data_IF_991855162107
#
_entry.id   IF_991855162107
#
_cell.length_a   1.000
_cell.length_b   1.000
_cell.length_c   1.000
_cell.angle_alpha   90.00
_cell.angle_beta   90.00
_cell.angle_gamma   90.00
#
_symmetry.space_group_name_H-M   'P 1'
#
loop_
_entity.id
_entity.type
_entity.pdbx_description
1 polymer ?
#
# COMPACT_ATOMS: atom_id res chain seq x y z
N UNK A 1 -30.33 36.79 -6.58
CA UNK A 1 -28.62 36.41 -6.49
C UNK A 1 -28.48 38.20 -5.38
N UNK A 2 -27.22 37.98 -4.96
CA UNK A 2 -26.76 38.95 -3.90
C UNK A 2 -25.22 39.49 -5.18
N UNK A 3 -25.63 40.68 -5.50
CA UNK A 3 -24.30 41.40 -6.33
C UNK A 3 -22.92 40.68 -6.74
N UNK A 4 -22.57 39.92 -5.24
CA UNK A 4 -21.45 39.41 -4.90
C UNK A 4 -21.77 37.85 -5.41
N UNK A 5 -22.68 37.04 -5.71
CA UNK A 5 -22.77 35.89 -6.72
C UNK A 5 -23.09 36.45 -8.18
N UNK A 6 -23.32 38.01 -8.62
CA UNK A 6 -23.45 37.92 -10.10
C UNK A 6 -22.32 38.54 -10.52
N UNK A 7 -21.31 39.01 -9.22
CA UNK A 7 -19.96 39.28 -9.65
C UNK A 7 -18.70 38.11 -9.79
N UNK A 8 -18.99 36.91 -8.92
CA UNK A 8 -18.50 35.83 -8.81
C UNK A 8 -18.41 34.67 -9.69
N UNK A 9 -20.30 34.53 -10.95
CA UNK A 9 -20.17 34.24 -11.35
C UNK A 9 -19.55 34.82 -13.23
N UNK A 10 -19.53 36.05 -13.05
CA UNK A 10 -19.11 36.50 -14.48
C UNK A 10 -17.89 37.56 -14.38
N UNK A 11 -16.94 37.35 -13.39
CA UNK A 11 -15.58 37.96 -13.07
C UNK A 11 -14.86 37.59 -14.49
N UNK A 12 -13.51 38.36 -14.82
CA UNK A 12 -12.49 37.79 -15.41
C UNK A 12 -11.42 37.13 -14.42
N UNK A 13 -10.57 35.89 -15.33
CA UNK A 13 -9.70 36.09 -14.12
C UNK A 13 -8.26 37.05 -13.24
N UNK A 14 -8.37 37.96 -14.45
CA UNK A 14 -7.89 39.26 -13.88
C UNK A 14 -8.64 40.03 -12.97
N UNK A 15 -9.66 40.34 -13.57
CA UNK A 15 -10.74 40.73 -12.56
C UNK A 15 -10.59 40.46 -10.94
N UNK A 16 -10.72 38.70 -11.18
CA UNK A 16 -10.55 38.02 -9.78
C UNK A 16 -9.30 37.99 -8.84
N UNK A 17 -8.40 38.62 -10.07
CA UNK A 17 -7.12 38.50 -9.09
C UNK A 17 -6.02 40.31 -8.74
N UNK A 18 -7.61 41.07 -9.00
CA UNK A 18 -7.28 42.41 -8.79
C UNK A 18 -7.82 42.54 -6.81
N UNK A 19 -8.51 41.91 -6.38
CA UNK A 19 -9.04 41.81 -5.23
C UNK A 19 -7.82 40.89 -3.67
N UNK A 20 -7.75 41.87 -3.18
CA UNK A 20 -6.41 41.69 -2.18
C UNK A 20 -6.86 40.05 -1.17
N UNK A 21 -6.16 39.60 -1.22
CA UNK A 21 -6.03 38.10 -0.99
C UNK A 21 -6.85 36.58 -2.00
N UNK A 22 -7.08 37.55 -2.98
CA UNK A 22 -7.15 36.24 -4.32
C UNK A 22 -5.79 36.22 -5.01
N UNK A 23 -5.44 34.96 -5.27
CA UNK A 23 -4.14 34.38 -5.68
C UNK A 23 -4.80 33.71 -7.51
N UNK A 24 -3.77 33.62 -7.99
CA UNK A 24 -3.95 33.20 -9.77
C UNK A 24 -4.77 31.59 -9.69
N UNK A 25 -4.28 30.93 -8.78
CA UNK A 25 -4.97 29.60 -8.22
C UNK A 25 -6.19 29.49 -7.77
N UNK A 26 -6.25 30.35 -6.75
CA UNK A 26 -8.01 30.07 -6.22
C UNK A 26 -8.85 31.01 -7.73
N UNK A 27 -8.50 32.29 -8.13
CA UNK A 27 -8.81 32.67 -9.12
C UNK A 27 -9.59 31.67 -10.16
N UNK A 28 -8.47 30.22 -10.49
CA UNK A 28 -8.63 29.61 -11.78
C UNK A 28 -9.55 28.55 -10.53
N UNK A 29 -9.52 28.21 -9.52
CA UNK A 29 -10.78 27.44 -8.63
C UNK A 29 -11.87 27.87 -9.07
N UNK A 30 -12.16 29.64 -8.42
CA UNK A 30 -13.49 29.81 -8.38
C UNK A 30 -14.28 29.61 -9.92
N UNK A 31 -13.27 30.01 -11.27
CA UNK A 31 -13.57 30.16 -12.35
C UNK A 31 -14.31 28.57 -12.91
N UNK A 32 -13.26 27.65 -12.72
CA UNK A 32 -13.76 26.19 -12.82
C UNK A 32 -14.63 25.58 -11.79
N UNK A 33 -15.37 26.41 -10.49
CA UNK A 33 -16.13 25.82 -10.26
C UNK A 33 -17.92 26.96 -10.29
N UNK A 34 -17.84 27.23 -11.34
CA UNK A 34 -19.14 28.06 -11.57
C UNK A 34 -20.35 26.71 -12.41
N UNK A 35 -21.57 27.43 -12.32
CA UNK A 35 -22.54 28.26 -11.16
C UNK A 35 -22.27 28.71 -9.98
N UNK A 36 -22.11 29.50 -9.17
CA UNK A 36 -22.53 29.73 -7.97
C UNK A 36 -23.65 30.02 -7.92
N UNK A 37 -25.04 29.43 -6.93
CA UNK A 37 -26.03 29.40 -6.47
C UNK A 37 -26.53 30.32 -5.39
N UNK A 38 -25.70 29.78 -4.25
CA UNK A 38 -25.59 30.25 -2.89
C UNK A 38 -24.37 30.77 -2.42
N UNK A 39 -24.06 31.75 -1.57
CA UNK A 39 -23.02 32.11 -1.00
C UNK A 39 -21.56 30.97 -0.06
N UNK A 40 -23.09 29.88 0.42
CA UNK A 40 -22.65 28.60 0.89
C UNK A 40 -21.78 27.79 0.06
N UNK A 41 -22.09 27.49 -1.42
CA UNK A 41 -21.43 27.23 -2.51
C UNK A 41 -19.82 28.00 -2.77
N UNK A 42 -19.64 28.63 -2.32
CA UNK A 42 -18.83 29.17 -2.61
C UNK A 42 -17.59 29.17 -1.48
N UNK A 43 -18.12 28.71 -0.42
CA UNK A 43 -17.01 28.44 0.83
C UNK A 43 -16.55 26.55 0.98
N UNK A 44 -16.92 26.14 -0.45
CA UNK A 44 -16.60 24.48 -0.97
C UNK A 44 -15.85 24.43 -1.40
N UNK A 45 -15.46 25.91 -2.39
CA UNK A 45 -13.95 26.04 -3.57
C UNK A 45 -12.68 26.15 -2.52
N UNK A 46 -12.05 25.05 -2.59
CA UNK A 46 -10.65 25.02 -2.24
C UNK A 46 -9.70 26.09 -1.80
N UNK A 47 -9.69 26.75 -1.30
CA UNK A 47 -8.98 28.15 -1.16
C UNK A 47 -9.89 28.85 -0.30
N UNK A 48 -10.91 29.10 -0.87
CA UNK A 48 -12.25 30.18 -0.22
C UNK A 48 -12.13 29.59 0.74
N UNK A 49 -12.76 30.91 2.24
CA UNK A 49 -12.58 30.84 3.26
C UNK A 49 -13.18 32.11 4.07
N UNK A 50 -13.84 32.23 5.15
CA UNK A 50 -14.63 32.73 5.54
C UNK A 50 -14.06 34.68 5.21
N UNK A 51 -12.47 34.46 5.99
CA UNK A 51 -12.08 36.03 5.91
C UNK A 51 -11.18 36.15 4.59
N UNK A 52 -11.49 35.31 2.95
CA UNK A 52 -11.27 35.81 1.89
C UNK A 52 -12.47 36.16 1.66
N UNK A 53 -13.46 35.33 1.96
CA UNK A 53 -15.26 35.70 1.15
C UNK A 53 -15.46 37.32 2.10
N UNK A 54 -15.36 37.56 3.23
CA UNK A 54 -15.27 39.12 3.93
C UNK A 54 -14.80 40.20 3.18
N UNK A 55 -13.49 39.76 2.80
CA UNK A 55 -12.59 40.41 1.76
C UNK A 55 -12.98 41.27 0.41
N UNK A 56 -13.33 39.89 -0.09
CA UNK A 56 -14.44 40.16 -1.42
C UNK A 56 -15.55 40.74 -1.71
N UNK A 57 -16.38 40.78 -0.83
CA UNK A 57 -17.50 41.22 -0.52
C UNK A 57 -17.45 42.56 -0.11
N UNK A 58 -16.58 43.39 0.74
CA UNK A 58 -16.02 44.31 1.10
C UNK A 58 -15.30 45.29 -0.06
N UNK A 59 -15.02 44.29 -1.42
CA UNK A 59 -14.00 45.14 -2.60
C UNK A 59 -15.00 45.08 -3.68
N UNK A 60 -15.79 44.15 -3.53
CA UNK A 60 -17.22 44.63 -4.26
C UNK A 60 -18.01 45.76 -4.05
N UNK A 61 -17.90 45.75 -2.82
CA UNK A 61 -19.45 46.67 -2.73
C UNK A 61 -18.22 48.29 -2.70
N UNK A 62 -17.26 48.32 -2.28
CA UNK A 62 -15.91 49.80 -2.45
C UNK A 62 -15.72 49.76 -3.78
N UNK A 63 -15.73 48.73 -4.86
CA UNK A 63 -16.14 48.95 -6.69
C UNK A 63 -16.82 49.59 -7.16
N UNK A 64 -18.48 49.95 -6.50
CA UNK A 64 -19.34 50.51 -6.58
C UNK A 64 -19.41 51.96 -6.58
N UNK A 65 -18.28 53.10 -5.57
CA UNK A 65 -18.17 54.06 -5.52
C UNK A 65 -17.04 54.35 -6.18
N UNK A 66 -16.33 53.93 -7.01
CA UNK A 66 -15.15 54.71 -8.04
C UNK A 66 -15.69 54.88 -9.31
N UNK A 67 -17.06 54.33 -9.84
CA UNK A 67 -17.77 54.36 -11.02
C UNK A 67 -18.38 55.96 -10.75
N UNK A 68 -18.70 56.84 -9.84
CA UNK A 68 -19.00 58.40 -10.06
C UNK A 68 -17.99 59.04 -10.18
N UNK A 69 -16.56 58.92 -10.14
CA UNK A 69 -16.17 60.50 -10.11
C UNK A 69 -14.42 60.21 -10.89
N UNK A 70 -14.54 59.62 -12.19
CA UNK A 70 -14.35 60.00 -13.50
C UNK A 70 -14.87 60.63 -14.43
N UNK A 71 -14.42 61.58 -14.99
CA UNK A 71 -15.26 62.92 -15.54
C UNK A 71 -15.03 64.36 -16.05
N UNK A 72 -13.52 64.25 -15.45
CA UNK A 72 -12.79 65.76 -15.73
C UNK A 72 -11.08 65.78 -16.23
N UNK A 73 -10.66 65.53 -17.16
CA UNK A 73 -9.28 66.72 -17.85
C UNK A 73 -9.61 66.15 -19.21
N UNK A 74 -9.75 67.23 -20.40
CA UNK A 74 -9.28 67.14 -21.73
C UNK A 74 -7.91 67.40 -21.84
N UNK A 75 -7.86 67.10 -23.21
CA UNK A 75 -6.69 66.47 -24.10
C UNK A 75 -6.60 68.56 -24.66
N UNK A 76 -5.44 69.26 -24.43
CA UNK A 76 -5.01 70.14 -26.14
C UNK A 76 -3.03 70.10 -25.28
N UNK A 77 -2.47 69.82 -26.55
CA UNK A 77 -2.17 69.82 -27.86
C UNK A 77 -1.17 70.64 -28.37
N UNK A 78 -0.05 70.72 -28.99
CA UNK A 78 0.52 71.59 -30.10
C UNK A 78 0.76 72.76 -29.57
N UNK A 79 2.26 73.34 -30.29
CA UNK A 79 3.26 73.27 -30.92
C UNK A 79 4.40 73.98 -31.07
N UNK A 80 5.23 73.60 -31.39
CA UNK A 80 6.10 74.60 -31.78
C UNK A 80 6.54 75.44 -33.25
N UNK A 81 6.97 76.41 -33.64
CA UNK A 81 8.18 77.34 -33.65
C UNK A 81 8.58 78.59 -33.40
N UNK A 82 9.81 79.04 -33.72
CA UNK A 82 10.53 80.36 -33.68
C UNK A 82 10.50 81.07 -35.25
N UNK A 83 10.81 81.31 -36.64
CA UNK A 83 12.31 82.72 -35.62
C UNK A 83 12.25 84.36 -36.39
N UNK A 84 13.47 84.79 -36.23
CA UNK A 84 13.74 85.84 -36.88
C UNK A 84 13.17 87.17 -36.46
N UNK A 85 13.66 88.52 -37.03
CA UNK A 85 15.11 88.60 -37.63
C UNK A 85 15.78 90.36 -37.48
N UNK A 86 17.03 90.24 -37.92
CA UNK A 86 17.81 91.76 -38.07
C UNK A 86 18.22 92.74 -36.79
N UNK A 87 19.00 93.76 -37.13
CA UNK A 87 20.34 93.50 -37.70
C UNK A 87 20.97 94.81 -37.31
N UNK A 88 22.17 95.43 -36.92
CA UNK A 88 22.75 96.60 -37.22
C UNK A 88 22.84 97.55 -38.12
N UNK A 89 22.98 98.49 -38.61
CA UNK A 89 24.38 99.26 -38.18
C UNK A 89 24.40 100.71 -37.73
N UNK A 90 25.85 100.72 -37.13
CA UNK A 90 25.99 102.03 -36.78
C UNK A 90 26.75 103.06 -38.03
N UNK A 91 26.37 104.46 -38.19
CA UNK A 91 27.93 104.84 -37.42
C UNK A 91 28.04 106.41 -36.77
N UNK A 92 29.72 106.50 -36.45
CA UNK A 92 29.67 108.50 -36.65
C UNK A 92 29.30 109.54 -36.19
N UNK A 93 29.95 110.11 -35.85
CA UNK A 93 31.32 110.12 -35.28
C UNK A 93 31.85 111.37 -33.74
N UNK A 94 32.28 111.39 -32.71
CA UNK A 94 33.24 111.99 -32.11
C UNK A 94 33.07 113.30 -31.90
N UNK A 95 34.03 114.24 -30.95
CA UNK A 95 34.37 114.07 -29.62
C UNK A 95 34.02 115.34 -28.87
N UNK A 96 34.36 114.87 -27.77
CA UNK A 96 34.63 115.96 -26.60
C UNK A 96 35.16 115.25 -25.38
N UNK A 97 35.98 116.05 -24.70
CA UNK A 97 37.00 114.99 -24.06
C UNK A 97 35.98 115.71 -22.22
N UNK A 98 35.93 115.17 -21.61
CA UNK A 98 36.07 115.67 -19.92
C UNK A 98 36.62 114.38 -19.15
N UNK A 99 37.63 115.21 -18.46
CA UNK A 99 37.78 114.84 -16.88
C UNK A 99 38.47 113.05 -16.61
N UNK A 100 39.72 113.60 -16.44
CA UNK A 100 40.21 112.12 -15.74
C UNK A 100 39.92 111.45 -15.02
N UNK A 101 39.36 111.91 -13.70
CA UNK A 101 38.35 111.44 -12.65
C UNK A 101 37.78 110.14 -12.72
N UNK A 102 36.86 110.59 -13.91
CA UNK A 102 35.63 109.39 -13.87
C UNK A 102 36.12 108.36 -14.48
N UNK A 103 37.16 108.07 -15.24
CA UNK A 103 37.96 107.26 -15.05
C UNK A 103 38.05 106.08 -14.21
N UNK A 104 38.28 106.14 -13.04
CA UNK A 104 39.20 106.21 -12.05
C UNK A 104 37.71 105.91 -11.23
N UNK A 105 37.14 106.89 -10.95
CA UNK A 105 35.79 106.20 -10.50
C UNK A 105 34.59 105.17 -10.85
N UNK A 106 34.49 104.98 -12.95
CA UNK A 106 34.42 103.92 -13.13
C UNK A 106 34.63 102.93 -13.21
N UNK A 107 36.12 102.49 -13.07
CA UNK A 107 36.88 101.14 -12.67
C UNK A 107 36.24 101.17 -11.29
N UNK A 108 36.54 101.91 -10.32
CA UNK A 108 36.11 101.44 -9.13
C UNK A 108 34.80 101.03 -9.04
N UNK A 109 33.80 101.29 -9.33
CA UNK A 109 32.75 100.80 -9.59
C UNK A 109 32.30 99.57 -10.32
N UNK A 110 33.02 99.69 -11.26
CA UNK A 110 33.22 98.25 -12.11
C UNK A 110 33.49 96.90 -10.94
N UNK A 111 34.83 97.02 -10.71
CA UNK A 111 35.90 96.38 -9.31
C UNK A 111 34.67 96.09 -8.29
N UNK A 112 33.87 96.84 -7.84
CA UNK A 112 32.92 96.83 -6.64
C UNK A 112 31.70 95.81 -7.21
N UNK A 113 31.30 95.94 -8.46
CA UNK A 113 29.95 94.68 -9.17
C UNK A 113 30.71 93.95 -9.24
N UNK A 114 32.18 93.73 -9.68
CA UNK A 114 32.87 92.53 -9.65
C UNK A 114 33.44 91.41 -8.64
N UNK A 115 33.32 92.40 -7.40
CA UNK A 115 33.43 91.88 -5.98
C UNK A 115 32.39 91.72 -5.42
N UNK A 116 31.55 91.93 -5.45
CA UNK A 116 29.96 91.69 -4.96
C UNK A 116 29.63 90.44 -6.20
N UNK A 117 29.44 90.66 -7.01
CA UNK A 117 29.35 89.22 -8.15
C UNK A 117 30.10 88.20 -7.84
N UNK A 118 31.26 88.23 -7.31
CA UNK A 118 32.41 87.23 -6.72
C UNK A 118 31.67 86.68 -5.35
N UNK A 119 31.61 87.63 -4.42
CA UNK A 119 30.63 87.55 -2.83
C UNK A 119 29.49 86.54 -2.96
N UNK A 120 28.74 86.82 -4.31
CA UNK A 120 27.30 86.28 -4.66
C UNK A 120 27.21 85.03 -4.92
N UNK A 121 28.59 84.58 -5.65
CA UNK A 121 29.40 83.18 -6.39
C UNK A 121 30.34 82.32 -5.45
N UNK A 122 30.48 82.86 -4.62
CA UNK A 122 31.05 82.41 -3.24
C UNK A 122 30.05 81.79 -2.24
N UNK A 123 29.09 82.61 -2.30
CA UNK A 123 28.03 82.51 -1.51
C UNK A 123 27.13 81.25 -2.00
N UNK A 124 26.84 81.50 -3.06
CA UNK A 124 25.93 80.25 -4.00
C UNK A 124 27.23 78.83 -3.75
N UNK A 125 28.24 79.15 -3.92
CA UNK A 125 29.11 77.64 -3.81
C UNK A 125 29.12 77.23 -2.51
N UNK A 126 28.93 77.83 -1.22
CA UNK A 126 28.93 77.37 0.36
C UNK A 126 27.42 76.87 0.15
N UNK A 127 26.22 77.98 0.04
CA UNK A 127 25.16 77.34 0.08
C UNK A 127 25.27 76.21 -0.90
N UNK A 128 24.89 76.02 -2.02
CA UNK A 128 25.59 74.80 -2.78
C UNK A 128 26.11 73.28 -1.93
N UNK A 129 27.32 73.58 -1.30
CA UNK A 129 28.42 72.85 -0.42
C UNK A 129 27.16 72.53 0.76
N UNK A 130 26.63 73.34 1.52
CA UNK A 130 25.87 73.13 2.79
C UNK A 130 24.81 72.07 2.03
N UNK A 131 23.53 72.42 1.30
CA UNK A 131 22.97 71.43 0.25
C UNK A 131 23.24 70.63 0.61
N UNK A 132 24.50 69.97 -0.52
CA UNK A 132 25.15 68.27 -0.36
C UNK A 132 25.24 67.81 0.72
N UNK A 133 26.03 68.60 1.67
CA UNK A 133 26.23 68.42 3.16
C UNK A 133 25.15 67.86 3.98
N UNK A 134 24.18 68.57 4.15
CA UNK A 134 22.77 68.27 4.61
C UNK A 134 21.85 67.62 4.06
N UNK A 135 21.63 67.22 2.69
CA UNK A 135 20.70 67.08 1.80
C UNK A 135 21.20 65.26 1.41
N UNK A 136 22.30 65.05 1.57
CA UNK A 136 23.27 63.35 1.33
C UNK A 136 22.62 62.71 2.49
N UNK A 137 23.35 63.09 4.00
CA UNK A 137 22.84 62.27 4.86
C UNK A 137 21.33 62.50 5.44
N UNK A 138 20.30 63.18 4.36
CA UNK A 138 19.01 62.93 5.11
C UNK A 138 18.42 62.12 3.56
N UNK A 139 19.20 61.98 2.59
CA UNK A 139 18.11 61.34 1.80
C UNK A 139 18.19 59.84 2.10
N UNK A 140 19.93 59.70 2.35
CA UNK A 140 20.57 58.29 2.51
C UNK A 140 19.44 57.71 4.46
N UNK A 141 19.31 58.95 5.59
CA UNK A 141 18.82 57.93 6.25
C UNK A 141 16.84 57.78 6.02
N UNK A 142 16.55 58.51 5.24
CA UNK A 142 15.10 58.48 4.73
C UNK A 142 14.72 57.88 4.03
N UNK A 143 15.63 57.42 2.68
CA UNK A 143 15.22 56.72 1.61
C UNK A 143 15.68 55.35 1.23
N UNK A 144 17.08 56.01 1.29
CA UNK A 144 18.14 54.42 1.02
C UNK A 144 18.13 53.24 1.94
N UNK A 145 18.04 54.11 3.66
CA UNK A 145 18.68 53.19 4.59
C UNK A 145 17.39 52.27 4.75
N UNK A 146 16.10 53.02 4.56
CA UNK A 146 14.71 51.64 4.86
C UNK A 146 14.73 50.92 3.65
N UNK A 147 15.01 51.22 2.26
CA UNK A 147 15.18 50.05 1.44
C UNK A 147 16.11 49.15 1.13
N UNK A 148 17.76 49.62 2.00
CA UNK A 148 18.43 48.57 2.08
C UNK A 148 17.72 47.32 3.18
N UNK A 149 17.65 47.67 4.41
CA UNK A 149 16.89 46.68 5.26
C UNK A 149 15.69 46.08 4.13
N UNK A 150 14.94 46.88 3.78
CA UNK A 150 13.44 45.81 3.05
C UNK A 150 14.31 44.77 2.48
N UNK A 151 15.50 45.64 1.57
CA UNK A 151 16.27 44.20 0.51
C UNK A 151 16.56 43.14 1.41
N UNK A 152 17.04 43.31 2.49
CA UNK A 152 17.74 42.42 3.54
C UNK A 152 17.25 41.52 3.86
N UNK A 153 15.59 41.80 4.33
CA UNK A 153 14.82 41.50 5.03
C UNK A 153 13.82 40.44 4.23
N UNK A 154 14.00 40.90 2.82
CA UNK A 154 13.51 40.57 1.76
C UNK A 154 14.38 39.06 0.98
N UNK A 155 15.57 39.27 1.23
CA UNK A 155 16.41 38.33 0.80
C UNK A 155 16.63 37.04 2.11
N UNK A 156 16.45 37.15 3.20
CA UNK A 156 15.83 36.77 4.38
C UNK A 156 15.33 35.75 4.56
N UNK A 157 13.87 36.20 4.41
CA UNK A 157 12.44 35.26 3.89
C UNK A 157 12.53 34.58 2.23
N UNK A 158 12.95 35.20 1.26
CA UNK A 158 13.35 34.56 0.49
C UNK A 158 14.34 33.08 0.84
N UNK A 159 15.69 32.98 2.08
CA UNK A 159 16.26 32.22 1.84
C UNK A 159 14.97 31.27 3.37
N UNK A 160 14.81 31.66 3.90
CA UNK A 160 13.54 31.08 4.95
C UNK A 160 12.27 30.42 3.77
N UNK A 161 12.02 30.98 2.45
CA UNK A 161 11.02 29.85 1.97
C UNK A 161 11.73 28.73 0.69
N UNK A 162 13.38 29.10 0.70
CA UNK A 162 13.90 28.20 -0.49
C UNK A 162 14.09 26.87 0.92
N UNK A 163 14.66 27.45 2.12
CA UNK A 163 14.49 26.95 2.86
C UNK A 163 13.54 25.46 3.58
N UNK A 164 12.42 26.14 3.49
CA UNK A 164 11.27 25.36 4.05
C UNK A 164 10.77 24.89 2.81
N UNK A 165 10.58 24.91 1.74
CA UNK A 165 10.18 24.37 0.19
C UNK A 165 11.59 23.14 0.23
N UNK A 166 12.84 23.28 0.24
CA UNK A 166 13.59 22.12 0.46
C UNK A 166 13.26 21.20 2.07
N UNK A 167 12.68 21.68 2.73
CA UNK A 167 12.30 20.73 3.93
C UNK A 167 11.04 19.88 3.93
N UNK A 168 9.95 20.80 2.85
CA UNK A 168 8.65 19.93 2.31
C UNK A 168 8.99 18.72 0.97
N UNK A 169 10.69 19.34 0.29
CA UNK A 169 10.26 18.32 -0.82
C UNK A 169 11.18 17.18 -0.62
N UNK A 170 12.21 17.19 1.13
CA UNK A 170 12.79 15.92 1.74
C UNK A 170 11.31 15.01 2.11
N UNK A 171 10.27 16.08 2.46
CA UNK A 171 9.46 15.55 3.78
C UNK A 171 8.20 14.02 2.44
N UNK A 172 8.00 14.90 0.77
CA UNK A 172 7.29 14.37 0.44
C UNK A 172 8.18 13.11 -0.29
N UNK A 173 9.61 13.19 -0.04
CA UNK A 173 10.18 12.04 -1.12
C UNK A 173 10.91 10.88 0.76
N UNK A 174 10.31 11.56 1.85
CA UNK A 174 10.04 10.39 2.73
C UNK A 174 9.05 9.84 2.94
N UNK A 175 7.90 10.37 2.16
CA UNK A 175 6.62 9.76 2.44
C UNK A 175 6.24 8.83 1.63
N UNK A 176 7.39 9.20 0.29
CA UNK A 176 6.92 8.15 -0.84
C UNK A 176 7.98 7.01 -0.71
N UNK A 177 8.98 6.84 0.13
CA UNK A 177 9.84 5.62 0.73
C UNK A 177 8.93 5.07 1.58
N UNK A 178 7.86 5.72 2.33
CA UNK A 178 7.31 4.92 3.88
C UNK A 178 6.41 4.50 2.88
N UNK A 179 5.64 5.12 1.81
CA UNK A 179 4.33 4.61 0.73
C UNK A 179 4.86 3.05 0.12
N UNK A 180 5.72 3.35 -0.39
CA UNK A 180 6.71 2.34 -1.05
C UNK A 180 7.23 1.24 -0.03
N UNK A 181 7.61 1.53 1.21
CA UNK A 181 7.18 0.38 2.13
C UNK A 181 6.79 -0.35 3.37
N UNK A 182 5.25 0.85 2.81
CA UNK A 182 3.89 -0.36 3.03
C UNK A 182 3.57 -1.13 2.22
N UNK A 183 3.74 -1.22 1.08
CA UNK A 183 3.24 -1.51 -0.05
C UNK A 183 3.90 -2.94 -0.30
N UNK A 184 5.30 -2.89 0.33
CA UNK A 184 6.43 -3.60 0.17
C UNK A 184 5.97 -4.53 1.45
N UNK A 185 5.69 -4.32 2.29
CA UNK A 185 5.01 -4.91 3.62
C UNK A 185 4.07 -5.48 3.60
N UNK A 186 3.07 -5.24 2.89
CA UNK A 186 1.64 -5.69 2.87
C UNK A 186 1.97 -6.82 1.21
N UNK A 187 2.91 -6.12 0.49
CA UNK A 187 2.66 -7.98 -0.23
C UNK A 187 3.39 -9.05 0.27
N UNK A 188 4.24 -8.71 1.36
CA UNK A 188 5.59 -9.67 2.01
C UNK A 188 3.97 -10.26 3.08
N UNK A 189 2.95 -9.46 3.99
CA UNK A 189 2.22 -10.07 4.81
C UNK A 189 1.32 -11.08 4.23
N UNK A 190 0.78 -10.73 3.16
CA UNK A 190 -0.44 -11.64 1.73
C UNK A 190 0.77 -12.96 1.45
N UNK A 191 2.08 -12.80 0.99
CA UNK A 191 2.49 -13.75 0.71
C UNK A 191 2.73 -14.93 2.31
N UNK A 192 3.04 -14.28 3.10
CA UNK A 192 2.76 -15.02 4.34
C UNK A 192 1.09 -15.91 4.99
N UNK A 193 0.22 -15.13 4.52
CA UNK A 193 -1.04 -15.80 4.60
C UNK A 193 -1.70 -16.52 3.57
N UNK A 194 -0.62 -16.55 2.76
CA UNK A 194 -0.77 -17.40 1.70
C UNK A 194 0.07 -18.35 1.89
N UNK A 195 1.31 -18.83 2.60
CA UNK A 195 1.91 -19.50 2.95
C UNK A 195 1.27 -20.48 3.74
N UNK A 196 0.67 -19.58 5.53
CA UNK A 196 0.31 -19.66 6.45
C UNK A 196 -0.88 -20.81 5.94
N UNK A 197 -2.10 -20.81 4.36
CA UNK A 197 -3.24 -21.19 4.57
C UNK A 197 -2.64 -22.43 3.62
N UNK A 198 -1.42 -22.80 3.03
CA UNK A 198 -1.24 -23.86 2.21
C UNK A 198 -0.88 -24.80 3.47
N UNK A 199 0.47 -24.28 4.36
CA UNK A 199 0.84 -25.04 5.88
C UNK A 199 -0.46 -25.72 6.45
N UNK A 200 -1.06 -24.55 6.97
CA UNK A 200 -2.53 -25.44 7.34
C UNK A 200 -3.21 -26.35 7.09
N UNK A 201 -3.43 -25.85 5.37
CA UNK A 201 -4.67 -27.06 4.69
C UNK A 201 -3.40 -28.22 4.51
N UNK A 202 -2.03 -28.27 4.34
CA UNK A 202 -1.16 -29.04 4.23
C UNK A 202 -1.21 -30.13 5.68
N UNK A 203 -0.87 -29.91 6.91
CA UNK A 203 -0.95 -29.96 8.61
C UNK A 203 -2.41 -31.08 8.71
N UNK A 204 -3.44 -30.14 8.16
CA UNK A 204 -5.12 -30.56 8.06
C UNK A 204 -5.18 -31.99 7.46
N UNK A 205 -4.79 -31.96 5.75
CA UNK A 205 -4.65 -33.37 4.87
C UNK A 205 -3.72 -34.30 5.49
N UNK A 206 -2.45 -33.67 6.13
CA UNK A 206 -1.88 -35.14 6.67
C UNK A 206 -2.69 -35.64 8.25
N UNK A 207 -2.81 -34.89 9.48
CA UNK A 207 -3.28 -35.55 9.98
C UNK A 207 -4.45 -36.09 9.92
N UNK A 208 -5.72 -35.76 9.33
CA UNK A 208 -6.62 -36.85 8.86
C UNK A 208 -6.39 -38.09 7.85
N UNK A 209 -5.43 -37.89 6.77
CA UNK A 209 -4.78 -39.41 6.48
C UNK A 209 -4.47 -40.09 7.39
N UNK A 210 -3.36 -39.95 8.23
CA UNK A 210 -2.42 -40.43 9.10
C UNK A 210 -3.46 -41.03 10.13
N UNK A 211 -4.74 -40.15 10.68
CA UNK A 211 -5.67 -40.49 11.39
C UNK A 211 -6.28 -41.90 10.51
N UNK A 212 -7.10 -41.73 9.77
CA UNK A 212 -7.59 -42.67 9.14
C UNK A 212 -6.22 -43.82 8.96
N UNK A 213 -5.04 -43.68 8.51
CA UNK A 213 -4.34 -45.28 8.11
C UNK A 213 -4.49 -45.77 9.38
N UNK A 214 -4.06 -44.86 10.59
CA UNK A 214 -3.82 -45.76 12.22
C UNK A 214 -5.16 -46.08 12.50
N UNK A 215 -6.11 -45.90 12.07
CA UNK A 215 -7.65 -46.31 12.59
C UNK A 215 -7.50 -47.48 11.60
N UNK A 216 -7.16 -47.96 10.30
CA UNK A 216 -7.21 -49.01 9.81
C UNK A 216 -6.44 -50.03 10.01
N UNK A 217 -5.25 -49.51 10.57
CA UNK A 217 -4.22 -50.47 11.12
C UNK A 217 -4.91 -51.18 12.55
N UNK A 218 -5.12 -50.01 13.20
CA UNK A 218 -5.69 -50.41 14.96
C UNK A 218 -6.55 -51.31 14.54
N UNK A 219 -7.40 -51.58 13.84
CA UNK A 219 -8.30 -52.41 13.61
C UNK A 219 -8.40 -53.49 13.01
N UNK A 220 -7.51 -53.47 12.37
CA UNK A 220 -7.23 -54.65 11.34
C UNK A 220 -6.06 -55.90 12.42
N UNK A 221 -5.37 -54.97 13.22
CA UNK A 221 -4.77 -55.76 14.32
C UNK A 221 -5.44 -55.79 15.44
N UNK A 222 -6.25 -55.02 16.00
CA UNK A 222 -7.35 -55.77 17.19
C UNK A 222 -8.76 -57.12 16.32
N UNK A 223 -8.39 -56.82 14.90
CA UNK A 223 -9.50 -58.10 14.22
C UNK A 223 -8.84 -59.38 14.16
N UNK A 224 -7.56 -59.26 13.74
CA UNK A 224 -6.76 -60.04 13.83
C UNK A 224 -6.12 -61.07 15.49
N UNK A 225 -6.00 -60.45 16.23
CA UNK A 225 -6.10 -60.66 17.85
C UNK A 225 -7.65 -61.52 18.13
N UNK A 226 -8.98 -60.76 17.98
CA UNK A 226 -9.88 -61.43 18.69
C UNK A 226 -10.27 -62.89 17.52
N UNK A 227 -9.85 -62.31 16.30
CA UNK A 227 -9.85 -63.70 14.97
C UNK A 227 -8.98 -64.98 15.93
N UNK A 228 -7.55 -64.85 16.68
CA UNK A 228 -6.83 -65.79 16.73
C UNK A 228 -7.18 -65.92 18.30
N UNK A 229 -8.09 -65.27 18.62
CA UNK A 229 -8.61 -65.99 20.06
C UNK A 229 -10.28 -66.44 19.90
N UNK A 230 -10.65 -66.07 19.15
CA UNK A 230 -11.56 -67.41 18.77
C UNK A 230 -11.50 -68.85 17.89
N UNK A 231 -10.08 -68.67 17.56
CA UNK A 231 -9.24 -69.82 17.01
C UNK A 231 -8.90 -70.87 18.25
N UNK A 232 -8.75 -70.05 19.19
CA UNK A 232 -8.50 -70.78 20.64
C UNK A 232 -9.32 -71.30 21.28
N UNK A 233 -10.71 -70.44 20.90
CA UNK A 233 -12.05 -70.89 21.82
C UNK A 233 -12.33 -71.91 20.70
N UNK A 234 -12.54 -72.33 19.54
CA UNK A 234 -12.59 -73.39 19.24
C UNK A 234 -12.18 -74.85 19.22
N UNK A 235 -10.66 -74.63 19.04
CA UNK A 235 -10.21 -76.06 19.57
C UNK A 235 -10.08 -76.16 21.32
N UNK A 236 -10.83 -75.46 21.79
CA UNK A 236 -11.13 -75.63 23.30
C UNK A 236 -12.61 -76.08 23.47
N UNK A 237 -13.19 -76.31 22.36
CA UNK A 237 -14.81 -76.27 22.33
C UNK A 237 -15.78 -75.55 23.37
N UNK A 238 -15.01 -74.16 22.77
CA UNK A 238 -15.82 -73.10 23.48
C UNK A 238 -16.81 -72.04 22.84
N UNK A 239 -17.45 -73.02 22.16
CA UNK A 239 -18.16 -72.25 20.71
C UNK A 239 -19.11 -71.03 20.82
N UNK A 240 -19.84 -70.75 22.15
CA UNK A 240 -20.27 -69.38 22.76
C UNK A 240 -19.47 -68.58 22.44
N UNK A 241 -18.14 -68.30 22.89
CA UNK A 241 -16.86 -67.70 23.05
C UNK A 241 -16.59 -67.26 21.84
N UNK A 242 -16.51 -68.29 20.87
CA UNK A 242 -15.61 -68.26 19.55
C UNK A 242 -16.81 -67.43 18.64
N UNK A 243 -17.78 -67.49 18.85
CA UNK A 243 -18.85 -67.20 17.88
C UNK A 243 -19.26 -65.76 18.15
N UNK A 244 -19.03 -65.09 19.42
CA UNK A 244 -19.31 -63.82 19.87
C UNK A 244 -17.69 -62.99 19.16
N UNK A 245 -16.57 -63.47 19.46
CA UNK A 245 -15.69 -63.18 18.96
C UNK A 245 -15.45 -62.96 17.62
N UNK A 246 -16.05 -63.97 16.70
CA UNK A 246 -15.55 -63.83 15.07
C UNK A 246 -16.72 -62.96 14.90
N UNK A 247 -17.91 -62.77 15.58
CA UNK A 247 -18.88 -61.70 15.23
C UNK A 247 -18.27 -60.20 15.43
N UNK A 248 -17.59 -60.04 16.80
CA UNK A 248 -16.96 -58.38 17.24
C UNK A 248 -15.83 -58.46 16.21
N UNK A 249 -15.04 -59.29 15.40
CA UNK A 249 -14.30 -59.81 14.42
C UNK A 249 -14.91 -59.07 13.18
N UNK A 250 -16.02 -59.92 12.83
CA UNK A 250 -16.82 -59.63 11.63
C UNK A 250 -17.23 -58.00 11.59
N UNK A 251 -17.54 -57.58 12.18
CA UNK A 251 -18.35 -56.25 13.07
C UNK A 251 -17.20 -54.84 13.00
N UNK A 252 -16.05 -54.91 13.50
CA UNK A 252 -14.83 -54.37 12.73
C UNK A 252 -15.13 -54.33 11.92
N UNK A 253 -14.45 -55.51 11.09
CA UNK A 253 -14.24 -55.43 9.24
C UNK A 253 -15.03 -55.16 8.78
N UNK A 254 -16.16 -55.13 9.12
CA UNK A 254 -17.38 -54.34 8.42
C UNK A 254 -17.32 -53.02 8.49
N UNK A 255 -17.35 -52.24 9.49
CA UNK A 255 -16.97 -50.87 9.40
C UNK A 255 -15.55 -50.43 8.27
N UNK A 256 -14.88 -51.01 8.43
CA UNK A 256 -13.60 -51.08 7.32
C UNK A 256 -13.81 -51.06 5.81
N UNK A 257 -14.70 -52.47 5.76
CA UNK A 257 -15.43 -52.23 4.56
C UNK A 257 -16.44 -51.29 4.25
N UNK A 258 -17.33 -50.69 4.88
CA UNK A 258 -18.00 -49.46 4.41
C UNK A 258 -17.07 -48.34 4.36
N UNK A 259 -15.30 -48.52 4.77
CA UNK A 259 -14.70 -47.00 4.45
C UNK A 259 -14.22 -47.14 3.28
N UNK A 260 -13.85 -48.12 2.81
CA UNK A 260 -12.75 -48.43 1.89
C UNK A 260 -12.71 -49.36 0.83
N UNK A 261 -14.25 -50.19 0.76
CA UNK A 261 -14.76 -51.22 0.11
C UNK A 261 -14.08 -52.16 -0.66
N UNK A 262 -13.09 -52.62 -0.19
CA UNK A 262 -11.80 -53.28 -0.40
C UNK A 262 -12.47 -54.92 -0.62
N UNK A 263 -11.96 -55.32 -2.17
CA UNK A 263 -12.64 -57.14 -2.46
C UNK A 263 -11.92 -57.94 -1.66
N UNK A 264 -10.65 -57.60 -1.18
CA UNK A 264 -9.72 -58.87 -0.06
C UNK A 264 -10.99 -58.87 1.24
N UNK A 265 -11.56 -57.55 1.54
CA UNK A 265 -11.90 -57.53 3.05
C UNK A 265 -13.64 -58.03 2.49
N UNK A 266 -13.80 -58.03 1.92
CA UNK A 266 -15.33 -58.21 1.34
C UNK A 266 -15.24 -60.17 1.42
N UNK A 267 -14.17 -60.42 0.90
CA UNK A 267 -13.76 -61.79 1.02
C UNK A 267 -13.37 -62.36 2.46
N UNK A 268 -12.90 -62.07 2.93
CA UNK A 268 -12.87 -62.40 4.66
C UNK A 268 -14.12 -62.34 5.16
N UNK A 269 -15.21 -61.36 5.10
CA UNK A 269 -16.21 -61.10 5.90
C UNK A 269 -17.67 -62.21 5.21
N UNK A 270 -17.21 -62.72 4.15
CA UNK A 270 -17.94 -63.67 3.70
C UNK A 270 -17.51 -65.50 4.38
N UNK A 271 -16.56 -65.32 4.25
CA UNK A 271 -15.80 -66.05 5.56
C UNK A 271 -15.90 -66.21 6.56
N UNK A 272 -16.01 -65.03 7.64
CA UNK A 272 -16.97 -64.89 8.43
C UNK A 272 -18.17 -65.32 8.75
N UNK A 273 -18.87 -64.81 8.01
CA UNK A 273 -20.68 -65.30 7.95
C UNK A 273 -20.63 -66.73 7.91
N UNK A 274 -19.85 -67.36 7.13
CA UNK A 274 -19.62 -69.05 7.02
C UNK A 274 -19.57 -69.37 8.09
N UNK A 275 -18.34 -68.70 8.80
CA UNK A 275 -17.84 -69.36 9.52
C UNK A 275 -19.22 -69.41 11.11
N UNK A 276 -19.50 -68.02 11.32
CA UNK A 276 -20.96 -68.10 11.98
C UNK A 276 -21.84 -68.49 11.92
N UNK A 277 -22.26 -68.68 10.45
CA UNK A 277 -23.77 -69.92 10.52
C UNK A 277 -23.58 -70.93 10.77
N UNK A 278 -22.08 -71.50 10.36
CA UNK A 278 -22.09 -72.97 11.12
C UNK A 278 -21.65 -73.12 12.31
N UNK A 279 -21.44 -72.05 13.14
CA UNK A 279 -21.74 -72.07 14.97
C UNK A 279 -22.93 -72.20 15.51
N UNK A 280 -23.49 -73.64 16.75
CA UNK A 280 -22.27 -74.21 17.14
C UNK A 280 -22.28 -75.79 16.02
N UNK A 281 -23.26 -76.15 15.16
CA UNK A 281 -23.73 -77.12 14.61
C UNK A 281 -22.58 -77.81 14.01
N UNK A 282 -21.89 -77.19 13.34
CA UNK A 282 -20.17 -78.01 12.02
C UNK A 282 -18.78 -77.32 12.64
N UNK A 283 -18.32 -77.36 14.05
CA UNK A 283 -17.82 -76.74 14.33
C UNK A 283 -16.30 -76.94 13.54
N UNK A 284 -16.26 -77.70 12.88
CA UNK A 284 -14.80 -78.05 12.07
C UNK A 284 -14.77 -77.01 10.91
N UNK A 285 -16.21 -77.19 10.00
CA UNK A 285 -16.30 -76.33 9.30
C UNK A 285 -16.25 -74.69 9.63
N UNK A 286 -16.82 -74.49 10.54
CA UNK A 286 -16.28 -72.99 11.05
C UNK A 286 -15.08 -72.96 11.51
N UNK A 287 -14.10 -74.05 12.21
CA UNK A 287 -13.26 -73.39 11.84
C UNK A 287 -12.27 -73.29 10.34
N UNK A 288 -12.59 -74.20 9.93
CA UNK A 288 -11.75 -74.48 8.21
C UNK A 288 -11.74 -72.63 7.59
N UNK A 289 -13.29 -72.24 7.63
CA UNK A 289 -13.74 -71.11 7.47
C UNK A 289 -13.18 -69.93 7.75
N UNK A 290 -13.05 -69.75 8.93
CA UNK A 290 -12.20 -68.71 10.02
C UNK A 290 -10.68 -68.89 9.87
N UNK A 291 -10.36 -70.22 9.36
CA UNK A 291 -8.91 -70.51 8.97
C UNK A 291 -8.59 -69.33 8.20
N UNK A 292 -9.69 -69.91 7.06
CA UNK A 292 -9.15 -69.02 5.74
C UNK A 292 -9.15 -67.16 5.81
N UNK A 293 -10.50 -67.09 6.52
CA UNK A 293 -10.87 -65.70 7.09
C UNK A 293 -9.18 -64.88 7.17
N UNK A 294 -8.87 -65.52 8.74
CA UNK A 294 -7.57 -65.43 8.95
C UNK A 294 -6.48 -65.24 8.13
N UNK A 295 -6.47 -66.09 7.26
CA UNK A 295 -5.23 -66.35 6.28
C UNK A 295 -5.03 -65.35 5.16
N UNK A 296 -6.55 -64.91 4.88
CA UNK A 296 -6.54 -63.79 4.04
C UNK A 296 -5.95 -62.31 4.68
N UNK A 297 -6.49 -62.33 5.91
CA UNK A 297 -6.22 -60.87 6.21
C UNK A 297 -4.76 -60.76 6.64
N UNK A 298 -4.06 -61.44 6.82
CA UNK A 298 -2.25 -61.95 6.72
C UNK A 298 -1.86 -61.83 5.81
N UNK A 299 -2.14 -62.89 4.77
CA UNK A 299 -1.08 -62.22 3.45
C UNK A 299 -2.06 -61.49 2.50
N UNK A 300 -2.92 -60.71 2.60
CA UNK A 300 -3.65 -59.60 1.90
C UNK A 300 -4.13 -60.54 0.46
N UNK A 301 -3.77 -61.61 0.34
CA UNK A 301 -4.01 -62.36 -0.91
C UNK A 301 -5.37 -63.32 -0.39
N UNK A 302 -6.32 -63.14 -1.37
CA UNK A 302 -7.48 -64.70 -1.47
C UNK A 302 -6.70 -65.70 -1.96
N UNK A 303 -7.00 -66.71 -1.17
CA UNK A 303 -6.21 -68.70 -1.48
C UNK A 303 -7.03 -68.93 -2.45
N UNK A 304 -6.40 -69.46 -3.66
CA UNK A 304 -7.33 -70.14 -4.83
C UNK A 304 -8.43 -71.27 -4.04
N UNK A 305 -9.35 -71.15 -4.24
CA UNK A 305 -10.63 -71.71 -3.94
C UNK A 305 -9.91 -73.52 -3.90
N UNK A 306 -9.70 -73.92 -2.40
CA UNK A 306 -9.17 -74.98 -2.40
C UNK A 306 -10.15 -76.26 -2.80
N UNK A 307 -9.58 -76.68 -3.66
CA UNK A 307 -10.45 -78.09 -4.23
C UNK A 307 -10.96 -78.78 -3.37
N UNK A 308 -12.22 -79.36 -3.96
CA UNK A 308 -12.85 -80.62 -3.43
C UNK A 308 -11.93 -81.12 -2.50
N UNK A 309 -12.14 -82.25 -1.13
CA UNK A 309 -11.65 -83.06 -1.28
C UNK A 309 -11.84 -84.32 -1.58
N UNK A 310 -11.38 -84.42 -2.58
CA UNK A 310 -10.98 -85.73 -3.21
C UNK A 310 -11.07 -86.92 -2.34
N UNK A 311 -12.64 -87.86 -2.10
CA UNK A 311 -12.69 -88.75 -1.42
C UNK A 311 -11.34 -89.56 -1.61
N UNK A 312 -10.81 -90.22 -0.40
CA UNK A 312 -9.67 -91.32 -0.33
C UNK A 312 -10.84 -92.86 -0.75
N UNK A 313 -10.77 -93.10 -1.70
CA UNK A 313 -11.46 -94.38 -2.53
C UNK A 313 -11.13 -95.43 -1.03
N UNK A 314 -12.31 -95.91 -0.26
CA UNK A 314 -12.26 -97.13 0.33
C UNK A 314 -11.82 -98.24 0.00
N UNK A 315 -10.57 -98.97 0.66
CA UNK A 315 -9.83 -100.29 -0.43
C UNK A 315 -11.07 -101.39 -0.21
N UNK A 316 -11.44 -102.07 -0.93
CA UNK A 316 -12.35 -103.35 -1.34
C UNK A 316 -12.09 -104.51 -0.22
N UNK A 317 -12.46 -105.15 0.35
CA UNK A 317 -12.51 -106.29 1.08
C UNK A 317 -11.26 -107.31 0.41
N UNK A 318 -10.65 -108.19 1.44
CA UNK A 318 -10.05 -109.54 1.17
C UNK A 318 -10.42 -110.09 0.04
N UNK A 319 -9.84 -110.83 -0.67
CA UNK A 319 -9.74 -112.79 -0.53
C UNK A 319 -8.30 -113.17 -0.41
N UNK A 320 -8.69 -114.14 -0.38
CA UNK A 320 -7.74 -115.06 0.64
C UNK A 320 -6.32 -115.82 -0.57
N UNK A 321 -4.87 -115.59 -0.15
CA UNK A 321 -4.10 -117.14 -0.52
C UNK A 321 -2.68 -116.96 -0.23
N UNK A 322 -2.55 -117.53 1.05
CA UNK A 322 -1.55 -118.63 1.47
C UNK A 322 -0.16 -118.39 1.21
N UNK A 323 0.10 -118.10 3.15
CA UNK A 323 1.80 -118.02 3.14
C UNK A 323 2.28 -119.17 3.07
N UNK A 324 3.90 -119.09 2.84
CA UNK A 324 4.85 -119.39 4.56
C UNK A 324 5.56 -118.51 4.57
N UNK A 325 6.21 -118.15 5.87
CA UNK A 325 7.22 -118.09 5.93
C UNK A 325 8.15 -118.89 6.33
N UNK A 326 9.28 -118.86 7.24
CA UNK A 326 10.26 -117.71 7.80
C UNK A 326 11.31 -117.12 7.61
N UNK A 327 11.94 -116.42 9.21
CA UNK A 327 13.49 -116.00 9.12
C UNK A 327 13.92 -115.12 8.69
N UNK A 328 14.44 -114.44 9.32
CA UNK A 328 15.62 -114.27 11.09
C UNK A 328 15.43 -112.59 11.48
N UNK A 329 15.52 -112.89 12.98
CA UNK A 329 16.22 -111.37 13.57
C UNK A 329 17.30 -111.63 13.71
N UNK A 330 18.08 -110.64 14.85
CA UNK A 330 17.86 -109.59 15.70
C UNK A 330 18.94 -108.59 15.72
N UNK A 331 18.79 -107.51 16.41
CA UNK A 331 20.25 -107.09 17.44
C UNK A 331 21.40 -106.18 17.01
N UNK A 332 21.66 -105.11 17.38
CA UNK A 332 21.74 -104.43 18.72
C UNK A 332 21.26 -102.67 18.17
N UNK A 333 21.23 -101.57 18.82
CA UNK A 333 20.86 -101.29 20.26
C UNK A 333 21.83 -100.65 20.63
N UNK A 334 21.38 -99.71 22.04
CA UNK A 334 22.43 -98.18 22.70
C UNK A 334 23.33 -97.11 22.13
N UNK A 335 22.85 -96.14 21.97
CA UNK A 335 23.78 -94.73 22.39
C UNK A 335 24.92 -94.65 23.03
N UNK A 336 25.92 -93.59 22.63
CA UNK A 336 27.05 -93.03 22.99
C UNK A 336 26.94 -91.56 22.80
N UNK A 337 27.48 -91.02 24.26
CA UNK A 337 27.24 -89.66 24.33
C UNK A 337 28.75 -89.17 25.12
N UNK A 338 30.10 -88.35 24.76
CA UNK A 338 29.15 -86.85 24.29
C UNK A 338 30.17 -86.06 23.44
#
# INVERSE_FOLDING_TARGET
MSRFLDFLNNADLNTLTQVPGISRPLAGNLIAARPFDSEEDCLQVKGMGQATMERLQSHVEALEEETVNSAMVPVENEAMPAPVEKKQPEPEEKPQRDSFFKRLGRAFKSFMLALLKLIMLAILFVAIGALFAVGLPYLQRTFIAPVERNASQIQELQAEVDALQAQVDDMNSRVAVLEGSVEAHTASIQKLEEMQATLDAQLQENNDTVLIELKQEVMLTRALDILGRARLYLSQSNFGMAKADIQTARDLLAELQAEKNDPVLKSVLGRLDLSLGNLPDFPVIAAGDLEIAWQILITGNTPPPTATMTATPTPAPLEETLTPSPEVSPTIEATATP
#
